data_IF_340747257590
#
_entry.id   IF_340747257590
#
_cell.length_a   1.000
_cell.length_b   1.000
_cell.length_c   1.000
_cell.angle_alpha   90.00
_cell.angle_beta   90.00
_cell.angle_gamma   90.00
#
_symmetry.space_group_name_H-M   'P 1'
#
loop_
_entity.id
_entity.type
_entity.pdbx_description
1 polymer ?
#
# COMPACT_ATOMS: atom_id res chain seq x y z
N UNK A 1 -1.10 -16.82 -1.74
CA UNK A 1 -0.77 -15.40 -0.89
C UNK A 1 -1.44 -14.04 -0.73
N UNK A 2 -2.28 -14.37 -2.22
CA UNK A 2 -2.92 -12.84 -2.89
C UNK A 2 -3.86 -12.91 -1.58
N UNK A 3 -4.50 -13.74 -0.56
CA UNK A 3 -5.82 -13.63 0.43
C UNK A 3 -5.20 -12.53 1.71
N UNK A 4 -4.00 -12.67 1.86
CA UNK A 4 -3.34 -11.27 3.10
C UNK A 4 -3.53 -10.33 2.79
N UNK A 5 -3.05 -10.45 1.45
CA UNK A 5 -2.79 -8.51 0.54
C UNK A 5 -4.15 -8.18 0.05
N UNK A 6 -5.30 -8.83 0.11
CA UNK A 6 -6.50 -8.21 -0.37
C UNK A 6 -7.20 -8.35 1.10
N UNK A 7 -7.45 -9.28 2.29
CA UNK A 7 -7.61 -8.60 3.52
C UNK A 7 -7.15 -7.62 4.38
N UNK A 8 -5.73 -7.31 4.21
CA UNK A 8 -5.51 -5.79 4.44
C UNK A 8 -6.00 -5.05 3.93
N UNK A 9 -6.02 -5.19 1.75
CA UNK A 9 -6.38 -3.51 1.04
C UNK A 9 -8.26 -3.65 1.70
N UNK A 10 -8.71 -4.52 1.97
CA UNK A 10 -10.26 -4.32 2.64
C UNK A 10 -10.29 -3.74 3.60
N UNK A 11 -10.15 -4.42 4.85
CA UNK A 11 -9.74 -3.52 5.49
C UNK A 11 -9.64 -1.87 5.72
N UNK A 12 -8.39 -1.77 5.02
CA UNK A 12 -8.01 -0.45 5.11
C UNK A 12 -9.17 0.59 4.62
N UNK A 13 -9.78 0.07 3.48
CA UNK A 13 -11.37 0.94 2.71
C UNK A 13 -11.88 1.02 3.55
N UNK A 14 -12.32 -0.48 4.60
CA UNK A 14 -13.55 -0.01 5.32
C UNK A 14 -13.61 0.45 6.51
N UNK A 15 -12.12 0.49 7.01
CA UNK A 15 -11.36 1.64 8.00
C UNK A 15 -11.93 3.46 7.50
N UNK A 16 -11.72 3.57 6.29
CA UNK A 16 -12.22 4.93 5.93
C UNK A 16 -13.58 5.14 5.65
N UNK A 17 -14.92 4.14 5.71
CA UNK A 17 -15.61 4.38 5.50
C UNK A 17 -16.08 3.49 4.13
N UNK A 18 -15.91 2.94 3.48
CA UNK A 18 -15.89 2.17 2.01
C UNK A 18 -16.95 0.92 2.69
N UNK A 19 -17.97 0.64 1.67
CA UNK A 19 -18.57 -0.67 1.53
C UNK A 19 -17.37 -1.24 0.18
N UNK A 20 -16.80 -2.52 0.57
CA UNK A 20 -15.97 -3.38 0.18
C UNK A 20 -17.01 -4.78 -0.54
N UNK A 21 -17.04 -4.49 -2.13
CA UNK A 21 -17.57 -5.73 -2.80
C UNK A 21 -16.17 -6.36 -3.01
N UNK A 22 -15.39 -7.65 -2.76
CA UNK A 22 -14.43 -9.10 -3.36
C UNK A 22 -15.18 -9.28 -4.50
N UNK A 23 -14.86 -9.27 -5.67
CA UNK A 23 -15.49 -9.95 -7.24
C UNK A 23 -14.11 -11.34 -6.39
N UNK A 24 -15.49 -12.66 -6.75
CA UNK A 24 -15.22 -13.59 -5.78
C UNK A 24 -14.06 -14.61 -6.76
N UNK A 25 -13.03 -14.87 -6.16
CA UNK A 25 -11.95 -15.90 -7.30
C UNK A 25 -12.30 -17.33 -6.88
N UNK A 26 -13.12 -18.25 -6.32
CA UNK A 26 -13.33 -19.43 -5.99
C UNK A 26 -14.15 -19.87 -6.71
N UNK A 27 -14.61 -19.60 -7.29
CA UNK A 27 -15.62 -20.95 -8.21
C UNK A 27 -15.06 -21.67 -9.40
N UNK A 28 -14.66 -23.08 -9.43
CA UNK A 28 -14.49 -23.47 -10.54
C UNK A 28 -15.47 -24.34 -11.20
N UNK A 29 -16.53 -24.09 -11.89
CA UNK A 29 -17.01 -25.19 -13.14
C UNK A 29 -17.30 -24.69 -14.13
N UNK A 30 -16.51 -25.15 -14.91
CA UNK A 30 -16.74 -24.87 -17.07
C UNK A 30 -16.71 -23.09 -17.04
N UNK A 31 -15.67 -22.15 -16.91
CA UNK A 31 -15.92 -21.00 -17.51
C UNK A 31 -14.80 -20.09 -17.18
N UNK A 32 -13.82 -19.65 -18.19
CA UNK A 32 -12.92 -18.79 -17.98
C UNK A 32 -13.09 -17.17 -17.80
N UNK A 33 -13.68 -17.07 -16.60
CA UNK A 33 -13.85 -15.51 -16.14
C UNK A 33 -12.74 -15.49 -14.40
N UNK A 34 -11.24 -15.61 -15.20
CA UNK A 34 -10.80 -14.74 -13.78
C UNK A 34 -11.03 -13.35 -13.37
N UNK A 35 -11.23 -13.28 -12.38
CA UNK A 35 -11.52 -11.96 -11.50
C UNK A 35 -9.95 -10.84 -12.22
N UNK A 36 -10.18 -10.32 -12.78
CA UNK A 36 -9.37 -8.83 -13.00
C UNK A 36 -9.24 -8.13 -12.17
N UNK A 37 -10.31 -8.06 -11.32
CA UNK A 37 -10.91 -6.92 -10.48
C UNK A 37 -11.02 -7.78 -9.33
N UNK A 38 -10.43 -6.62 -8.02
CA UNK A 38 -9.84 -7.34 -6.71
C UNK A 38 -11.45 -6.96 -5.84
N UNK A 39 -11.52 -5.90 -5.92
CA UNK A 39 -12.65 -5.06 -5.90
C UNK A 39 -13.33 -3.80 -6.17
N UNK A 40 -14.55 -3.82 -5.96
CA UNK A 40 -15.69 -2.88 -6.26
C UNK A 40 -15.47 -2.03 -4.57
N UNK A 41 -15.01 -0.73 -4.43
CA UNK A 41 -15.36 0.01 -3.28
C UNK A 41 -16.55 1.47 -3.26
N UNK A 42 -17.21 1.49 -2.80
CA UNK A 42 -18.40 2.23 -2.86
C UNK A 42 -18.20 3.15 -1.54
N UNK A 43 -17.55 4.37 -1.48
CA UNK A 43 -18.27 5.64 -0.05
C UNK A 43 -19.08 5.84 -0.48
N UNK A 44 -20.07 5.99 0.56
CA UNK A 44 -21.50 6.32 0.48
C UNK A 44 -21.53 7.93 1.00
N UNK A 45 -20.00 8.60 1.44
CA UNK A 45 -20.28 9.96 2.15
C UNK A 45 -18.58 10.75 1.29
N UNK A 46 -18.49 11.04 0.05
CA UNK A 46 -17.66 11.46 -0.22
C UNK A 46 -17.39 12.66 -0.36
N UNK A 47 -16.81 13.65 -0.25
CA UNK A 47 -16.13 14.53 0.21
C UNK A 47 -15.00 15.02 -1.49
N UNK A 48 -16.09 15.34 -2.19
CA UNK A 48 -15.83 15.89 -4.02
C UNK A 48 -14.88 16.92 -3.68
N UNK A 49 -14.04 16.62 -4.74
CA UNK A 49 -13.26 18.34 -5.04
C UNK A 49 -13.04 18.09 -6.29
N UNK A 50 -13.21 19.41 -6.94
CA UNK A 50 -12.72 20.04 -8.18
C UNK A 50 -11.29 19.70 -8.75
N UNK A 51 -10.66 19.30 -7.80
CA UNK A 51 -9.26 19.20 -8.61
C UNK A 51 -9.11 17.26 -8.96
N UNK A 52 -8.40 16.83 -9.68
CA UNK A 52 -8.25 15.46 -10.23
C UNK A 52 -7.59 14.70 -8.74
N UNK A 53 -7.58 13.69 -8.81
CA UNK A 53 -6.34 13.15 -7.72
C UNK A 53 -5.84 13.02 -7.69
N UNK A 54 -4.70 12.73 -7.31
CA UNK A 54 -2.97 12.76 -7.47
C UNK A 54 -2.89 11.27 -8.38
N UNK A 55 -1.67 11.40 -8.52
CA UNK A 55 -1.51 9.86 -9.40
C UNK A 55 -0.92 8.92 -8.32
N UNK A 56 -0.37 9.36 -6.98
CA UNK A 56 0.01 8.63 -5.98
C UNK A 56 -1.28 9.06 -4.76
N UNK A 57 -2.12 7.74 -3.92
CA UNK A 57 -3.24 8.62 -3.64
C UNK A 57 -2.74 8.43 -2.17
N UNK A 58 -2.78 8.98 -0.90
CA UNK A 58 -2.43 9.69 0.41
C UNK A 58 -3.83 8.61 1.01
N UNK A 59 -3.75 8.84 2.11
CA UNK A 59 -5.34 8.29 2.78
C UNK A 59 -6.06 9.04 2.92
N UNK A 60 -5.63 10.45 3.34
CA UNK A 60 -7.00 11.78 3.14
C UNK A 60 -7.40 11.78 1.82
N UNK A 61 -6.65 11.40 0.84
CA UNK A 61 -7.33 11.48 -0.78
C UNK A 61 -8.63 10.91 -0.94
N UNK A 62 -8.50 9.43 -0.33
CA UNK A 62 -9.72 8.70 -0.03
C UNK A 62 -11.31 9.31 -0.26
N UNK A 63 -11.05 10.54 0.52
CA UNK A 63 -12.17 11.00 0.86
C UNK A 63 -12.87 11.63 -0.06
N UNK A 64 -12.34 11.79 -1.56
CA UNK A 64 -12.78 12.38 -2.94
C UNK A 64 -12.79 11.36 -3.57
N UNK A 65 -12.25 10.14 -3.55
CA UNK A 65 -13.12 8.75 -4.33
C UNK A 65 -14.27 8.66 -3.30
N UNK A 66 -15.52 8.86 -4.27
CA UNK A 66 -16.92 7.98 -4.22
C UNK A 66 -17.00 6.24 -4.49
N UNK A 67 -16.28 6.36 -5.80
CA UNK A 67 -16.57 5.04 -6.17
C UNK A 67 -15.32 4.87 -6.84
N UNK A 68 -14.95 3.24 -6.80
CA UNK A 68 -13.20 2.97 -7.70
C UNK A 68 -13.63 1.43 -7.69
N UNK A 69 -13.12 1.30 -8.82
CA UNK A 69 -12.46 -0.46 -9.05
C UNK A 69 -10.91 -0.38 -8.90
N UNK A 70 -11.02 -1.67 -7.72
CA UNK A 70 -9.15 -1.65 -7.07
C UNK A 70 -8.63 -2.88 -7.31
N UNK A 71 -7.49 -3.07 -8.13
CA UNK A 71 -6.71 -4.42 -8.23
C UNK A 71 -5.13 -3.99 -6.89
N UNK A 72 -4.80 -5.43 -6.78
CA UNK A 72 -4.04 -5.58 -5.83
C UNK A 72 -3.25 -6.49 -6.25
N UNK A 73 -1.77 -5.79 -6.45
CA UNK A 73 -0.46 -6.07 -6.81
C UNK A 73 0.32 -6.24 -5.16
N UNK A 74 -0.03 -7.63 -4.33
CA UNK A 74 0.06 -8.00 -3.30
C UNK A 74 1.79 -7.75 -3.13
N UNK A 75 2.35 -7.51 -1.55
CA UNK A 75 3.36 -7.16 -1.23
C UNK A 75 4.92 -7.65 -1.33
N UNK A 76 4.04 -8.54 -1.68
CA UNK A 76 5.60 -9.85 -2.04
C UNK A 76 6.89 -9.35 -3.30
N UNK A 77 5.98 -8.96 -4.16
CA UNK A 77 6.48 -8.69 -6.06
C UNK A 77 7.54 -7.63 -5.87
N UNK A 78 8.70 -7.52 -6.70
CA UNK A 78 9.36 -6.75 -6.75
C UNK A 78 8.92 -5.28 -6.79
N UNK A 79 9.86 -4.32 -7.20
CA UNK A 79 9.87 -3.18 -7.15
C UNK A 79 8.74 -2.37 -8.50
N UNK A 80 7.65 -2.36 -8.26
CA UNK A 80 6.64 -2.08 -9.07
C UNK A 80 7.38 -0.75 -10.34
N UNK A 81 8.27 -0.84 -11.45
CA UNK A 81 8.60 -0.22 -12.34
C UNK A 81 8.17 -0.17 -13.70
N UNK A 82 8.98 0.47 -14.32
CA UNK A 82 8.57 0.51 -16.23
C UNK A 82 8.95 -0.56 -17.05
N UNK A 83 9.97 -0.93 -16.84
CA UNK A 83 10.37 -2.44 -17.33
C UNK A 83 9.53 -3.17 -16.62
N UNK A 84 9.12 -3.35 -15.45
CA UNK A 84 8.41 -4.73 -15.00
C UNK A 84 7.19 -4.64 -15.47
N UNK A 85 6.55 -3.94 -15.82
CA UNK A 85 5.24 -3.32 -16.46
C UNK A 85 5.39 -3.58 -17.63
N UNK A 86 6.61 -3.83 -18.34
CA UNK A 86 6.35 -3.71 -19.80
C UNK A 86 6.77 -5.37 -20.23
N UNK A 87 6.93 -6.25 -18.79
CA UNK A 87 7.41 -7.90 -19.09
C UNK A 87 5.71 -7.96 -18.69
N UNK A 88 4.91 -7.43 -18.03
CA UNK A 88 3.55 -8.25 -17.46
C UNK A 88 2.56 -7.24 -17.71
N UNK A 89 2.03 -7.13 -19.21
CA UNK A 89 1.11 -6.69 -19.71
C UNK A 89 -0.64 -6.82 -19.18
N UNK A 90 -0.41 -8.06 -18.49
CA UNK A 90 -1.66 -8.77 -18.11
C UNK A 90 -2.46 -7.73 -16.96
N UNK A 91 -1.27 -6.83 -16.13
CA UNK A 91 -1.67 -6.29 -15.43
C UNK A 91 -2.42 -5.06 -15.40
N UNK A 92 -2.65 -5.25 -17.11
CA UNK A 92 -3.65 -3.93 -17.37
C UNK A 92 -5.11 -4.24 -17.98
N UNK A 93 -4.93 -5.37 -17.34
CA UNK A 93 -6.43 -5.96 -18.13
C UNK A 93 -7.99 -5.37 -17.88
N UNK A 94 -7.46 -4.95 -16.88
CA UNK A 94 -8.80 -4.36 -15.85
C UNK A 94 -9.31 -2.96 -16.27
N UNK A 95 -8.00 -2.81 -16.67
CA UNK A 95 -8.47 -1.42 -17.80
C UNK A 95 -8.77 -2.21 -19.29
N UNK A 96 -9.19 -2.86 -19.81
CA UNK A 96 -9.63 -3.30 -20.69
C UNK A 96 -10.94 -1.85 -21.09
N UNK A 97 -11.55 -1.85 -22.08
CA UNK A 97 -12.72 -1.05 -21.90
C UNK A 97 -14.30 -2.40 -21.15
N UNK A 98 -14.06 -3.17 -21.58
CA UNK A 98 -15.21 -4.43 -21.76
C UNK A 98 -15.17 -5.09 -20.33
N UNK A 99 -14.25 -4.67 -19.30
CA UNK A 99 -14.50 -5.36 -18.31
C UNK A 99 -14.39 -4.04 -17.29
N UNK A 100 -14.10 -2.78 -17.46
CA UNK A 100 -14.31 -1.38 -17.03
C UNK A 100 -16.11 -1.40 -17.28
N UNK A 101 -16.57 -1.74 -18.18
CA UNK A 101 -17.74 -0.93 -18.72
C UNK A 101 -18.67 -2.28 -17.47
N UNK A 102 -18.36 -3.83 -17.63
CA UNK A 102 -18.66 -4.39 -16.69
C UNK A 102 -19.16 -4.11 -15.53
N UNK A 103 -18.07 -3.65 -14.61
CA UNK A 103 -17.53 -3.15 -13.60
C UNK A 103 -18.19 -1.93 -13.16
N UNK A 104 -18.06 -1.20 -13.75
CA UNK A 104 -19.07 0.12 -13.98
C UNK A 104 -20.87 -0.18 -13.51
N UNK A 105 -21.56 -1.25 -14.85
CA UNK A 105 -22.81 -1.88 -14.73
C UNK A 105 -22.81 -2.31 -13.08
N UNK A 106 -22.18 -3.02 -12.70
CA UNK A 106 -22.02 -3.32 -10.99
C UNK A 106 -22.34 -2.10 -9.86
N UNK A 107 -21.79 -0.96 -10.31
CA UNK A 107 -21.70 -0.08 -9.64
C UNK A 107 -23.04 0.89 -9.74
N UNK A 108 -24.02 0.53 -10.81
CA UNK A 108 -25.27 1.77 -11.64
C UNK A 108 -24.35 3.11 -12.19
N UNK A 109 -25.70 2.99 -13.35
CA UNK A 109 -25.06 3.76 -14.34
C UNK A 109 -24.72 5.27 -14.42
N UNK A 110 -24.60 5.37 -13.12
CA UNK A 110 -24.07 7.20 -12.97
C UNK A 110 -23.08 7.91 -12.39
N UNK A 111 -21.95 8.24 -12.63
CA UNK A 111 -21.09 8.99 -12.35
C UNK A 111 -19.35 8.72 -12.75
N UNK A 112 -18.41 9.17 -11.90
CA UNK A 112 -16.73 8.76 -12.35
C UNK A 112 -17.15 7.35 -11.51
N UNK A 113 -16.20 6.67 -12.03
CA UNK A 113 -15.40 5.10 -11.27
C UNK A 113 -13.90 5.58 -11.88
N UNK A 114 -12.95 5.11 -10.26
CA UNK A 114 -11.85 5.42 -10.17
C UNK A 114 -11.16 4.26 -10.81
N UNK A 115 -9.99 4.48 -11.16
CA UNK A 115 -9.36 2.51 -11.33
C UNK A 115 -8.07 2.77 -10.95
N UNK A 116 -7.55 2.00 -9.44
CA UNK A 116 -6.61 2.26 -8.61
C UNK A 116 -6.42 0.81 -8.52
N UNK A 117 -4.47 1.49 -8.28
CA UNK A 117 -3.90 -0.23 -8.71
C UNK A 117 -3.11 -0.06 -6.75
N UNK A 118 -3.18 -1.16 -6.21
CA UNK A 118 -2.81 -0.75 -5.02
C UNK A 118 -1.16 -1.75 -5.46
N UNK A 119 0.55 -1.12 -5.05
CA UNK A 119 1.55 -1.93 -5.82
C UNK A 119 2.41 -1.79 -4.36
N UNK A 120 3.37 -3.12 -4.78
CA UNK A 120 4.32 -3.12 -3.62
C UNK A 120 4.97 -1.66 -2.96
N UNK A 121 5.53 -1.48 -4.06
CA UNK A 121 6.64 -0.46 -4.24
C UNK A 121 6.51 0.04 -5.30
N UNK A 122 6.92 1.73 -5.31
CA UNK A 122 7.25 2.42 -6.39
C UNK A 122 8.97 2.86 -6.41
N UNK A 123 9.10 2.85 -7.51
CA UNK A 123 10.77 3.53 -7.60
C UNK A 123 11.47 4.62 -6.55
N UNK A 124 12.54 4.14 -5.70
CA UNK A 124 12.87 5.27 -4.80
C UNK A 124 13.44 6.38 -5.69
N UNK A 125 14.06 6.42 -6.68
CA UNK A 125 14.78 7.37 -7.76
C UNK A 125 13.40 8.20 -8.13
N UNK A 126 13.57 9.32 -8.34
CA UNK A 126 12.86 10.36 -8.83
C UNK A 126 12.29 10.22 -10.47
N UNK A 127 13.43 10.29 -10.90
CA UNK A 127 13.11 10.07 -12.68
C UNK A 127 12.34 8.48 -13.05
N UNK A 128 13.03 7.53 -12.37
CA UNK A 128 12.01 6.09 -12.34
C UNK A 128 10.53 6.03 -11.81
N UNK A 129 10.59 6.74 -10.77
CA UNK A 129 8.99 6.97 -10.31
C UNK A 129 8.12 7.46 -10.83
N UNK A 130 8.80 9.08 -11.99
CA UNK A 130 7.91 9.80 -12.70
C UNK A 130 7.55 8.89 -13.84
N UNK A 131 9.02 8.38 -14.34
CA UNK A 131 8.26 7.08 -15.71
C UNK A 131 7.31 6.45 -15.42
N UNK A 132 7.26 5.87 -14.31
CA UNK A 132 6.58 4.73 -13.85
C UNK A 132 5.43 5.11 -13.74
N UNK A 133 4.53 6.41 -13.00
CA UNK A 133 3.40 6.95 -13.21
C UNK A 133 2.95 7.52 -14.27
N UNK A 134 3.62 8.15 -15.46
CA UNK A 134 3.15 8.27 -16.59
C UNK A 134 2.82 7.24 -17.58
N UNK A 135 3.65 5.84 -17.41
CA UNK A 135 3.27 4.84 -18.02
C UNK A 135 1.80 4.17 -17.30
N UNK A 136 1.35 4.36 -16.06
CA UNK A 136 0.77 3.59 -15.44
C UNK A 136 -0.94 4.61 -16.32
N UNK A 137 -0.34 5.85 -15.83
CA UNK A 137 -1.75 6.92 -16.11
C UNK A 137 -1.68 7.03 -17.85
N UNK A 138 -0.89 6.59 -18.68
CA UNK A 138 -1.22 6.60 -20.18
C UNK A 138 -1.65 4.83 -20.59
N UNK A 139 -1.78 4.60 -19.57
CA UNK A 139 -2.83 2.99 -19.84
C UNK A 139 -3.54 3.31 -19.42
N UNK A 140 -4.43 4.42 -18.84
CA UNK A 140 -5.90 4.14 -18.04
C UNK A 140 -6.09 4.11 -16.37
N UNK A 141 -4.62 3.90 -15.77
CA UNK A 141 -5.10 3.83 -14.30
C UNK A 141 -5.13 5.11 -13.73
N UNK A 142 -6.07 5.19 -12.93
CA UNK A 142 -5.69 6.67 -12.52
C UNK A 142 -5.42 7.34 -10.98
N UNK A 143 -5.05 6.53 -9.95
CA UNK A 143 -4.10 6.46 -9.58
C UNK A 143 -3.47 4.94 -8.65
N UNK A 144 -2.33 5.52 -7.82
CA UNK A 144 -1.80 3.92 -7.03
C UNK A 144 -1.66 4.16 -5.95
N UNK A 145 -2.12 3.39 -5.09
CA UNK A 145 -1.64 2.65 -3.41
C UNK A 145 -0.22 2.47 -2.99
N UNK A 146 0.82 2.79 -2.59
CA UNK A 146 1.73 1.97 -2.50
C UNK A 146 1.48 1.20 -0.78
N UNK A 147 1.68 0.05 -1.16
CA UNK A 147 0.89 -1.11 -0.25
C UNK A 147 1.81 -0.66 1.51
N UNK A 148 3.05 0.04 1.36
CA UNK A 148 3.34 0.59 2.92
C UNK A 148 2.53 1.77 3.29
N UNK A 149 1.74 2.57 2.45
CA UNK A 149 1.35 3.54 2.89
C UNK A 149 0.26 2.92 3.35
N UNK A 150 -0.87 2.28 3.07
CA UNK A 150 -1.55 1.38 3.23
C UNK A 150 -1.47 0.75 4.74
N UNK A 151 -0.52 -0.32 4.94
CA UNK A 151 -0.49 -0.83 6.08
C UNK A 151 0.21 0.48 7.05
N UNK A 152 0.85 1.36 7.21
CA UNK A 152 1.25 2.28 8.03
C UNK A 152 0.29 3.52 8.49
N UNK A 153 -1.02 3.39 7.78
CA UNK A 153 -2.58 4.26 8.27
C UNK A 153 -2.81 3.24 8.95
N UNK A 154 -3.08 2.34 8.51
CA UNK A 154 -3.38 1.03 9.37
C UNK A 154 -3.33 0.41 11.06
N UNK A 155 -1.75 0.89 10.53
CA UNK A 155 -1.13 0.87 11.95
C UNK A 155 -1.39 2.28 12.73
N UNK A 156 -1.27 3.07 12.57
CA UNK A 156 -1.36 4.47 12.87
C UNK A 156 -3.03 4.73 13.78
N UNK A 157 -3.91 4.00 12.48
CA UNK A 157 -5.44 4.68 13.01
C UNK A 157 -6.27 3.44 13.93
N UNK A 158 -5.32 2.03 13.68
CA UNK A 158 -5.72 0.99 15.14
C UNK A 158 -5.34 1.46 16.80
N UNK A 159 -6.39 1.62 17.59
CA UNK A 159 -6.81 2.07 18.59
C UNK A 159 -6.43 0.90 19.99
N UNK A 160 -5.43 1.09 20.49
CA UNK A 160 -5.00 0.20 21.41
C UNK A 160 -6.33 -0.50 22.84
N UNK A 161 -7.00 0.78 23.12
CA UNK A 161 -8.55 1.01 23.84
C UNK A 161 -9.71 0.54 23.34
N UNK A 162 -9.74 0.70 21.97
CA UNK A 162 -10.75 -0.45 20.67
C UNK A 162 -10.73 -1.86 20.53
N UNK A 163 -11.73 -2.42 20.82
CA UNK A 163 -12.33 -3.85 20.43
C UNK A 163 -12.64 -3.78 18.65
N UNK A 164 -11.83 -4.50 18.16
CA UNK A 164 -11.47 -4.85 16.74
C UNK A 164 -12.75 -6.63 16.80
N UNK A 165 -13.14 -6.66 17.09
CA UNK A 165 -13.71 -8.43 17.03
C UNK A 165 -14.13 -8.92 15.98
N UNK A 166 -14.40 -7.95 15.22
CA UNK A 166 -14.76 -8.87 14.12
C UNK A 166 -13.39 -8.39 13.11
N UNK A 167 -12.34 -8.53 13.33
CA UNK A 167 -11.53 -8.35 12.18
C UNK A 167 -10.09 -8.47 13.07
N UNK A 168 -9.52 -10.30 12.69
CA UNK A 168 -8.74 -10.50 13.43
C UNK A 168 -7.22 -9.57 12.86
N UNK A 169 -7.23 -8.72 11.53
CA UNK A 169 -5.94 -8.20 11.32
C UNK A 169 -6.20 -7.06 12.09
N UNK A 170 -6.95 -6.55 12.18
CA UNK A 170 -6.98 -5.02 13.35
C UNK A 170 -6.35 -5.34 14.45
N UNK A 171 -6.90 -6.49 15.05
CA UNK A 171 -6.85 -7.34 16.46
C UNK A 171 -5.21 -7.74 16.34
N UNK A 172 -5.06 -8.13 15.71
CA UNK A 172 -3.43 -8.40 15.55
C UNK A 172 -2.35 -7.18 15.68
N UNK A 173 -2.78 -5.81 14.90
CA UNK A 173 -2.37 -4.44 14.98
C UNK A 173 -2.53 -3.97 16.49
N UNK A 174 -3.59 -4.20 16.71
CA UNK A 174 -3.94 -3.58 18.44
C UNK A 174 -2.63 -4.33 19.10
N UNK A 175 -2.73 -5.67 19.21
CA UNK A 175 -1.74 -6.34 19.85
C UNK A 175 -0.05 -5.78 19.55
N UNK A 176 0.21 -5.83 18.86
CA UNK A 176 1.46 -4.97 18.58
C UNK A 176 2.07 -4.26 18.91
N UNK A 177 0.99 -3.23 18.70
CA UNK A 177 0.64 -1.79 18.66
C UNK A 177 0.78 -1.46 20.18
N UNK A 178 0.01 -2.62 21.23
CA UNK A 178 0.35 -2.33 22.79
C UNK A 178 1.34 -2.77 23.37
N UNK A 179 2.10 -3.58 22.50
CA UNK A 179 3.27 -3.50 23.10
C UNK A 179 4.51 -3.06 22.30
N UNK A 180 4.17 -2.11 21.81
CA UNK A 180 5.29 -1.00 21.06
C UNK A 180 6.23 -2.02 20.12
N UNK A 181 5.44 -2.83 19.13
CA UNK A 181 6.17 -3.39 18.50
C UNK A 181 6.21 -2.80 16.94
N UNK A 182 5.58 -1.79 16.93
CA UNK A 182 5.80 -0.88 15.87
C UNK A 182 6.71 0.32 16.10
N UNK A 183 8.15 0.52 15.56
CA UNK A 183 8.62 1.63 16.13
C UNK A 183 8.04 2.69 14.99
N UNK A 184 7.72 4.07 15.41
CA UNK A 184 7.64 5.33 14.85
C UNK A 184 8.81 5.00 13.59
N UNK A 185 8.08 6.17 12.46
CA UNK A 185 8.54 6.36 11.02
C UNK A 185 9.80 7.46 11.16
N UNK A 186 10.60 7.03 12.12
CA UNK A 186 11.90 7.72 12.09
C UNK A 186 12.53 7.62 11.28
N UNK A 187 12.93 9.09 10.04
CA UNK A 187 13.54 9.12 9.02
C UNK A 187 14.93 8.09 9.13
N UNK A 188 14.63 7.08 8.63
CA UNK A 188 16.06 5.99 8.72
C UNK A 188 17.29 7.17 7.57
N UNK A 189 16.89 8.51 7.28
CA UNK A 189 18.12 8.89 7.31
C UNK A 189 19.15 9.65 7.98
N UNK A 190 19.17 9.43 8.77
CA UNK A 190 20.30 9.25 10.30
C UNK A 190 20.93 8.54 10.50
N UNK A 191 21.34 7.81 9.99
CA UNK A 191 22.44 6.72 10.63
C UNK A 191 23.93 6.92 10.67
N UNK A 192 24.61 7.65 11.49
CA UNK A 192 25.59 8.01 11.61
C UNK A 192 27.00 7.34 11.76
N UNK A 193 27.63 6.76 10.48
CA UNK A 193 28.45 5.87 10.39
C UNK A 193 29.33 6.13 11.94
N UNK A 194 29.35 4.41 12.92
CA UNK A 194 29.88 4.78 14.04
C UNK A 194 31.74 4.96 13.71
N UNK A 195 32.18 5.79 13.85
CA UNK A 195 33.57 5.85 13.85
C UNK A 195 33.88 4.41 14.37
N UNK A 196 35.06 4.01 13.85
CA UNK A 196 35.65 2.61 14.12
C UNK A 196 36.58 3.16 14.92
N UNK A 197 36.45 2.51 16.34
CA UNK A 197 37.46 3.08 17.56
C UNK A 197 38.86 2.56 16.90
N UNK A 198 39.64 3.35 16.95
CA UNK A 198 41.02 2.69 16.34
C UNK A 198 41.79 2.36 17.72
N UNK A 199 41.82 0.98 18.04
CA UNK A 199 43.06 0.82 18.88
C UNK A 199 44.00 1.12 19.04
N UNK A 200 44.47 2.36 20.01
CA UNK A 200 45.40 2.56 20.71
C UNK A 200 46.40 1.53 20.64
N UNK A 201 47.49 1.15 21.08
CA UNK A 201 48.62 0.11 21.86
C UNK A 201 48.69 0.33 22.90
N UNK A 202 49.34 -0.65 23.88
CA UNK A 202 49.18 -0.06 25.45
C UNK A 202 50.37 0.47 25.42
N UNK A 203 50.18 1.29 25.75
CA UNK A 203 51.99 2.52 26.75
C UNK A 203 52.48 1.41 27.65
N UNK A 204 53.65 1.22 27.52
CA UNK A 204 54.67 0.87 28.90
C UNK A 204 54.62 1.80 29.77
N UNK A 205 54.01 1.42 31.43
CA UNK A 205 54.53 2.03 32.43
C UNK A 205 55.35 1.86 32.81
N UNK A 206 57.04 2.41 32.91
CA UNK A 206 57.96 2.32 33.60
C UNK A 206 57.15 3.45 34.96
N UNK A 207 57.89 2.49 35.99
CA UNK A 207 57.57 2.22 37.16
C UNK A 207 59.05 2.76 38.12
N UNK A 208 58.59 4.18 38.48
CA UNK A 208 59.98 4.87 39.06
C UNK A 208 58.99 5.24 40.53
N UNK A 209 58.56 4.72 41.38
CA UNK A 209 58.56 5.66 42.95
C UNK A 209 59.40 5.29 43.93
N UNK A 210 60.07 6.09 44.26
CA UNK A 210 61.11 6.15 45.79
C UNK A 210 60.35 7.14 46.27
N UNK A 211 60.07 6.79 47.69
CA UNK A 211 59.48 7.12 49.54
C UNK A 211 59.24 6.25 49.63
N UNK A 212 59.58 5.30 51.06
CA UNK A 212 60.22 6.06 51.49
C UNK A 212 61.35 4.98 52.55
#
# INVERSE_FOLDING_TARGET
MSAVSETIVREYFELHGFLVRQQRKFIPRTGREDAEIDFLVFNPQPKLSDLPLPPVLSSDDLRQVARAIVVVKGWHTETFSSAMLSRQPEIFRFVDPKVFQRAARAFGAEGALAKILVVPSLPQHEEGRSQTLDLLKSKGIDAVIPFGTLLADLIDSVETNRNYQKSDLLQILRILKNYEFFKERQMELFKPKRPRSKKTPPAESGSQAQQS
#
